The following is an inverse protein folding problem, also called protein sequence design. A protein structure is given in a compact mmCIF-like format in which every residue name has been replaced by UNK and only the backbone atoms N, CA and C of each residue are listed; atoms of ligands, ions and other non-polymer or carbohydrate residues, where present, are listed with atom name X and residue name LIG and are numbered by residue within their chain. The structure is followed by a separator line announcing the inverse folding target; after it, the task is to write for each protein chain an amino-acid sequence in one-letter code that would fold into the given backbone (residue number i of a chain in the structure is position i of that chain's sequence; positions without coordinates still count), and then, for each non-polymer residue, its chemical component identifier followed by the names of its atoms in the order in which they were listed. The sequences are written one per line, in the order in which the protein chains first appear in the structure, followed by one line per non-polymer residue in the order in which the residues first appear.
data_IF_413641065587
#
_entry.id   IF_413641065587
#
_cell.length_a   1.000
_cell.length_b   1.000
_cell.length_c   1.000
_cell.angle_alpha   90.00
_cell.angle_beta   90.00
_cell.angle_gamma   90.00
#
_symmetry.space_group_name_H-M   'P 1'
#
loop_
_entity.id
_entity.type
_entity.pdbx_description
1 polymer ?
#
# COMPACT_ATOMS: atom_id res chain seq x y z
N UNK A 1 -4.16 18.30 1.04
CA UNK A 1 -4.26 16.82 0.84
C UNK A 1 -6.09 16.67 1.25
N UNK A 2 -7.01 15.84 1.14
CA UNK A 2 -8.30 16.19 0.98
C UNK A 2 -8.10 15.67 2.83
N UNK A 3 -9.27 15.67 3.42
CA UNK A 3 -9.57 14.95 4.40
C UNK A 3 -9.35 13.75 4.74
N UNK A 4 -10.11 13.19 3.96
CA UNK A 4 -10.54 11.53 3.78
C UNK A 4 -9.15 11.29 3.01
N UNK A 5 -8.50 10.14 3.52
CA UNK A 5 -7.18 9.20 3.36
C UNK A 5 -7.76 8.16 4.06
N UNK A 6 -6.83 6.77 2.89
CA UNK A 6 -6.59 5.78 3.71
C UNK A 6 -5.30 4.96 3.48
N UNK A 7 -4.96 4.80 5.04
CA UNK A 7 -3.52 4.31 5.32
C UNK A 7 -3.63 3.05 5.31
N UNK A 8 -2.89 2.07 4.57
CA UNK A 8 -2.61 0.64 4.69
C UNK A 8 -1.07 0.32 5.19
N UNK A 9 -0.99 -0.53 6.76
CA UNK A 9 0.27 -0.90 6.95
C UNK A 9 0.59 -2.76 6.22
N UNK A 10 1.66 -3.08 6.44
CA UNK A 10 1.39 -4.36 6.32
C UNK A 10 2.95 -4.88 7.02
N UNK A 11 2.99 -5.88 7.54
CA UNK A 11 3.86 -6.42 8.54
C UNK A 11 3.68 -7.68 8.36
N UNK A 12 5.13 -8.16 7.28
CA UNK A 12 5.61 -9.18 7.18
C UNK A 12 7.13 -9.88 8.29
N UNK A 13 7.00 -11.46 8.34
CA UNK A 13 7.86 -12.01 9.26
C UNK A 13 8.54 -13.35 8.60
N UNK A 14 9.71 -13.46 8.51
CA UNK A 14 9.96 -14.69 7.68
C UNK A 14 11.62 -15.01 8.60
N UNK A 15 11.71 -16.05 8.89
CA UNK A 15 12.69 -16.83 9.34
C UNK A 15 14.00 -17.37 7.91
N UNK A 16 14.80 -16.42 7.94
CA UNK A 16 15.64 -16.64 6.44
C UNK A 16 16.66 -15.67 6.19
N UNK A 17 17.67 -15.89 5.59
CA UNK A 17 19.00 -15.17 5.66
C UNK A 17 18.40 -13.79 4.90
N UNK A 18 17.52 -13.46 4.13
CA UNK A 18 17.74 -12.25 3.62
C UNK A 18 16.25 -11.73 4.80
N UNK A 19 15.79 -10.26 4.51
CA UNK A 19 14.42 -9.91 4.99
C UNK A 19 13.47 -9.97 4.21
N UNK A 20 12.19 -9.14 4.69
CA UNK A 20 11.02 -9.46 3.72
C UNK A 20 10.70 -8.22 3.37
N UNK A 21 11.37 -6.89 3.38
CA UNK A 21 10.82 -5.64 3.52
C UNK A 21 10.14 -5.66 1.91
N UNK A 22 10.65 -6.34 1.05
CA UNK A 22 9.62 -6.37 -0.37
C UNK A 22 8.59 -6.86 -0.16
N UNK A 23 8.26 -8.11 0.30
CA UNK A 23 6.89 -8.35 0.62
C UNK A 23 5.97 -7.54 1.38
N UNK A 24 6.50 -7.13 2.42
CA UNK A 24 5.72 -6.03 2.92
C UNK A 24 5.48 -4.91 1.69
N UNK A 25 5.84 -4.22 1.15
CA UNK A 25 5.88 -3.60 0.08
C UNK A 25 4.84 -3.73 -1.08
N UNK A 26 5.72 -4.83 -1.78
CA UNK A 26 4.45 -5.89 -2.35
C UNK A 26 2.79 -5.98 -1.97
N UNK A 27 3.11 -6.17 -0.61
CA UNK A 27 1.52 -6.24 0.10
C UNK A 27 0.78 -4.87 0.41
N UNK A 28 1.18 -3.97 0.67
CA UNK A 28 1.01 -2.56 0.46
C UNK A 28 0.42 -1.99 -0.49
N UNK A 29 1.32 -2.22 -1.33
CA UNK A 29 0.42 -1.76 -3.00
C UNK A 29 -0.21 -2.40 -3.63
N UNK A 30 -0.31 -4.03 -3.36
CA UNK A 30 -1.26 -4.82 -3.43
C UNK A 30 -2.84 -4.43 -2.92
N UNK A 31 -2.66 -4.15 -1.59
CA UNK A 31 -4.12 -3.83 -1.00
C UNK A 31 -4.39 -2.75 -0.71
N UNK A 32 -3.45 -1.58 -1.75
CA UNK A 32 -4.18 -0.49 -1.66
C UNK A 32 -4.85 -0.15 -3.19
N UNK A 33 -4.04 -1.32 -4.31
CA UNK A 33 -4.69 -1.44 -5.63
C UNK A 33 -6.27 -2.29 -5.33
N UNK A 34 -6.34 -2.90 -4.08
CA UNK A 34 -7.28 -3.62 -4.18
C UNK A 34 -8.74 -2.27 -3.52
N UNK A 35 -8.11 -2.19 -2.80
CA UNK A 35 -9.00 -0.75 -2.21
C UNK A 35 -9.22 0.35 -3.11
N UNK A 36 -8.63 0.62 -4.40
CA UNK A 36 -8.47 1.65 -5.43
C UNK A 36 -9.67 0.76 -6.06
N UNK A 37 -9.57 -0.63 -6.71
CA UNK A 37 -10.40 -1.36 -7.50
C UNK A 37 -11.76 -1.12 -7.09
N UNK A 38 -12.31 -1.55 -5.50
CA UNK A 38 -13.54 -1.23 -4.98
C UNK A 38 -14.39 0.15 -4.59
N UNK A 39 -13.70 1.31 -5.15
CA UNK A 39 -13.86 2.51 -4.92
C UNK A 39 -13.58 3.31 -6.26
N UNK A 40 -13.24 2.68 -7.51
CA UNK A 40 -13.57 3.36 -8.69
C UNK A 40 -14.15 3.53 -9.54
N UNK A 41 -15.28 3.12 -9.00
CA UNK A 41 -16.50 3.79 -10.21
C UNK A 41 -16.99 4.98 -9.17
N UNK A 42 -16.52 5.48 -8.01
CA UNK A 42 -16.64 6.60 -7.19
C UNK A 42 -15.67 7.63 -7.77
N UNK A 43 -14.79 7.21 -7.43
CA UNK A 43 -13.44 8.31 -8.30
C UNK A 43 -13.52 8.59 -9.31
N UNK A 44 -14.17 7.83 -10.21
CA UNK A 44 -13.76 8.49 -11.53
C UNK A 44 -14.77 9.78 -12.21
N UNK A 45 -13.76 10.43 -13.10
CA UNK A 45 -14.58 12.08 -13.48
C UNK A 45 -15.88 11.24 -14.45
N UNK A 46 -16.49 12.18 -15.27
CA UNK A 46 -17.07 12.05 -16.39
C UNK A 46 -16.21 11.77 -17.79
N UNK A 47 -15.05 11.65 -17.67
CA UNK A 47 -14.29 10.99 -18.82
C UNK A 47 -13.64 9.94 -18.46
N UNK A 48 -13.77 9.30 -16.99
CA UNK A 48 -13.42 8.15 -17.03
C UNK A 48 -12.04 7.97 -16.55
N UNK A 49 -11.12 8.78 -15.48
CA UNK A 49 -10.14 9.35 -15.29
C UNK A 49 -10.24 9.39 -13.64
N UNK A 50 -8.91 9.65 -12.65
CA UNK A 50 -9.16 9.68 -11.71
C UNK A 50 -7.97 10.85 -11.52
N UNK A 51 -8.89 12.17 -11.40
CA UNK A 51 -8.07 13.15 -11.16
C UNK A 51 -7.31 13.74 -9.89
N UNK A 52 -7.84 13.44 -8.90
CA UNK A 52 -7.47 13.30 -7.52
C UNK A 52 -7.10 11.93 -6.63
N UNK A 53 -7.76 10.63 -7.29
CA UNK A 53 -6.91 9.02 -6.60
C UNK A 53 -5.73 9.26 -6.73
N UNK A 54 -5.11 9.15 -5.57
CA UNK A 54 -3.36 8.67 -5.34
C UNK A 54 -3.18 7.14 -4.81
N UNK A 55 -2.05 6.95 -4.95
CA UNK A 55 -1.36 6.05 -3.70
C UNK A 55 -0.36 6.38 -3.77
N UNK A 56 0.39 7.08 -2.82
CA UNK A 56 1.58 7.92 -2.20
C UNK A 56 2.01 7.24 -1.06
N UNK A 57 3.48 7.99 -0.17
CA UNK A 57 3.99 7.87 0.58
C UNK A 57 4.04 6.15 0.91
N UNK A 58 4.29 5.17 -0.02
CA UNK A 58 4.49 4.14 0.23
C UNK A 58 6.44 3.60 0.44
N UNK A 59 6.40 3.51 1.63
CA UNK A 59 7.60 3.21 2.20
C UNK A 59 7.76 2.15 3.49
N UNK A 60 8.67 1.92 3.84
CA UNK A 60 9.20 0.69 5.23
C UNK A 60 9.19 1.65 6.59
N UNK A 61 8.12 1.18 7.12
CA UNK A 61 8.18 2.01 8.94
C UNK A 61 9.04 1.35 9.52
N UNK A 62 9.14 0.11 9.39
CA UNK A 62 10.58 -0.71 10.59
C UNK A 62 10.81 -1.77 9.88
N UNK A 63 12.11 -1.94 9.96
CA UNK A 63 12.53 -3.27 9.94
C UNK A 63 13.25 -3.81 10.57
N UNK A 64 13.12 -5.44 11.75
CA UNK A 64 13.41 -5.64 12.68
C UNK A 64 15.03 -7.24 12.33
N UNK A 65 15.68 -7.16 12.28
CA UNK A 65 16.18 -8.29 11.88
C UNK A 65 16.83 -8.88 14.04
N UNK A 66 16.43 -10.14 13.82
CA UNK A 66 16.67 -10.91 15.31
C UNK A 66 17.62 -11.78 14.65
N UNK A 67 18.66 -11.95 15.60
CA UNK A 67 19.83 -13.06 15.71
C UNK A 67 19.02 -14.70 16.03
N UNK A 68 19.61 -16.06 14.80
CA UNK A 68 18.90 -17.09 15.02
C UNK A 68 19.29 -17.78 16.48
#
# INVERSE_FOLDING_TARGET
MGDETIELTVAVETTGKTGCEMEALSGVTAGLNVVWDMVKAAEKDGNGQYPETAIENVHVVEKLKQPV
#
